data_IF_711137905981
#
_entry.id   IF_711137905981
#
_cell.length_a   1.000
_cell.length_b   1.000
_cell.length_c   1.000
_cell.angle_alpha   90.00
_cell.angle_beta   90.00
_cell.angle_gamma   90.00
#
_symmetry.space_group_name_H-M   'P 1'
#
loop_
_entity.id
_entity.type
_entity.pdbx_description
1 polymer ?
#
# COMPACT_ATOMS: atom_id res chain seq x y z
N UNK A 1 -21.38 27.75 -8.41
CA UNK A 1 -20.59 26.70 -8.38
C UNK A 1 -20.18 26.12 -6.68
N UNK A 2 -21.35 25.30 -6.87
CA UNK A 2 -20.62 24.04 -5.42
C UNK A 2 -20.31 22.63 -5.92
N UNK A 3 -20.42 22.26 -6.44
CA UNK A 3 -19.76 20.83 -6.94
C UNK A 3 -18.78 20.58 -6.75
N UNK A 4 -17.55 21.79 -7.06
CA UNK A 4 -16.09 21.41 -7.02
C UNK A 4 -15.71 21.34 -5.56
N UNK A 5 -16.53 21.63 -4.37
CA UNK A 5 -15.58 21.40 -2.94
C UNK A 5 -16.05 20.08 -2.64
N UNK A 6 -16.95 19.89 -3.15
CA UNK A 6 -17.80 18.43 -2.71
C UNK A 6 -16.31 17.30 -3.28
N UNK A 7 -16.14 17.63 -4.63
CA UNK A 7 -15.00 16.55 -4.85
C UNK A 7 -14.01 16.02 -4.68
N UNK A 8 -13.57 17.46 -4.16
CA UNK A 8 -11.90 17.58 -3.39
C UNK A 8 -11.56 17.14 -2.24
N UNK A 9 -12.46 17.75 -1.36
CA UNK A 9 -12.64 17.07 0.44
C UNK A 9 -12.80 15.80 -0.10
N UNK A 10 -14.15 15.16 -0.91
CA UNK A 10 -14.27 13.30 -0.92
C UNK A 10 -13.11 12.66 -1.42
N UNK A 11 -12.21 13.39 -2.43
CA UNK A 11 -10.91 12.86 -2.99
C UNK A 11 -10.04 12.80 -1.75
N UNK A 12 -9.87 13.82 -0.57
CA UNK A 12 -8.57 13.99 0.35
C UNK A 12 -9.23 12.92 1.26
N UNK A 13 -10.36 12.66 1.48
CA UNK A 13 -11.20 11.39 2.67
C UNK A 13 -10.36 10.16 1.88
N UNK A 14 -10.80 10.01 0.46
CA UNK A 14 -10.36 8.90 0.18
C UNK A 14 -8.95 8.22 0.10
N UNK A 15 -7.98 9.21 0.06
CA UNK A 15 -6.91 9.52 -0.51
C UNK A 15 -5.94 9.09 1.37
N UNK A 16 -6.83 9.52 2.77
CA UNK A 16 -6.27 9.46 3.78
C UNK A 16 -6.76 7.91 4.43
N UNK A 17 -8.07 7.72 3.66
CA UNK A 17 -8.74 6.08 4.09
C UNK A 17 -7.57 5.16 3.43
N UNK A 18 -7.42 5.46 2.20
CA UNK A 18 -6.23 4.44 1.71
C UNK A 18 -4.89 4.26 2.31
N UNK A 19 -4.34 5.05 2.82
CA UNK A 19 -2.90 5.29 3.49
C UNK A 19 -3.27 4.55 4.90
N UNK A 20 -4.44 4.78 5.36
CA UNK A 20 -4.65 4.25 7.15
C UNK A 20 -5.01 2.71 6.55
N UNK A 21 -5.59 2.13 5.66
CA UNK A 21 -6.19 0.74 4.82
C UNK A 21 -4.39 0.26 4.72
N UNK A 22 -3.59 1.12 3.66
CA UNK A 22 -2.53 0.30 3.52
C UNK A 22 -1.44 0.10 4.95
N UNK A 23 -1.49 1.27 5.73
CA UNK A 23 -0.72 1.01 6.99
C UNK A 23 -1.32 -0.50 7.50
N UNK A 24 -2.36 -0.87 7.83
CA UNK A 24 -3.57 -1.42 8.47
C UNK A 24 -3.23 -2.73 7.83
N UNK A 25 -2.57 -3.21 6.53
CA UNK A 25 -2.75 -3.88 5.73
C UNK A 25 -1.06 -4.65 6.00
N UNK A 26 -0.40 -3.54 5.55
CA UNK A 26 1.55 -4.17 6.06
C UNK A 26 1.71 -4.85 7.94
N UNK A 27 0.88 -3.81 8.86
CA UNK A 27 1.02 -4.35 9.90
C UNK A 27 0.34 -5.61 10.14
N UNK A 28 -0.68 -5.96 9.23
CA UNK A 28 -1.73 -7.10 9.47
C UNK A 28 -0.40 -8.41 8.35
N UNK A 29 -0.10 -8.31 7.93
CA UNK A 29 0.50 -9.00 7.19
C UNK A 29 1.99 -9.18 7.64
N UNK A 30 3.01 -8.33 8.96
CA UNK A 30 3.47 -8.90 10.03
C UNK A 30 4.57 -8.23 10.00
N UNK A 31 4.85 -6.48 9.05
CA UNK A 31 5.24 -5.85 9.40
C UNK A 31 5.46 -4.91 11.21
N UNK A 32 6.72 -5.20 11.19
CA UNK A 32 6.89 -4.39 12.68
C UNK A 32 6.73 -2.76 12.77
N UNK A 33 5.67 -2.29 13.56
CA UNK A 33 5.35 -1.10 13.96
C UNK A 33 6.45 0.07 13.98
N UNK A 34 8.06 -0.28 13.97
CA UNK A 34 8.75 0.92 14.12
C UNK A 34 9.16 1.02 12.75
N UNK A 35 8.84 -0.62 11.68
CA UNK A 35 9.30 -0.12 10.55
C UNK A 35 8.19 0.39 9.35
N UNK A 36 7.40 1.04 9.77
CA UNK A 36 6.03 0.95 9.17
C UNK A 36 6.31 1.64 7.74
N UNK A 37 7.02 3.23 8.59
CA UNK A 37 7.12 3.87 7.12
C UNK A 37 8.42 3.60 6.52
N UNK A 38 9.05 2.83 6.30
CA UNK A 38 9.83 2.31 6.15
C UNK A 38 9.70 0.85 4.77
N UNK A 39 8.23 0.16 5.28
CA UNK A 39 7.71 -0.42 4.39
C UNK A 39 6.96 0.26 3.45
N UNK A 40 6.42 1.16 4.18
CA UNK A 40 5.28 1.72 3.12
C UNK A 40 6.50 2.35 2.00
N UNK A 41 7.48 2.90 2.32
CA UNK A 41 8.47 3.42 1.25
C UNK A 41 8.46 2.39 0.37
N UNK A 42 9.42 1.36 0.42
CA UNK A 42 9.30 0.15 -0.07
C UNK A 42 8.25 0.09 -1.33
N UNK A 43 6.97 -0.11 -0.76
CA UNK A 43 5.81 -0.65 -1.19
C UNK A 43 5.20 0.21 -2.46
N UNK A 44 5.30 0.96 -2.47
CA UNK A 44 5.65 2.32 -3.23
C UNK A 44 6.48 2.78 -4.10
N UNK A 45 8.04 2.09 -3.63
CA UNK A 45 8.54 2.16 -4.78
C UNK A 45 9.30 0.79 -5.41
N UNK A 46 8.37 -0.17 -5.39
CA UNK A 46 7.75 -1.48 -6.35
C UNK A 46 6.59 -1.73 -6.72
N UNK A 47 5.46 -1.18 -6.05
CA UNK A 47 4.52 -1.64 -6.84
C UNK A 47 4.17 -1.70 -8.16
N UNK A 48 4.69 -0.78 -8.71
CA UNK A 48 4.44 -0.27 -10.40
C UNK A 48 5.07 -1.46 -11.04
N UNK A 49 6.57 -1.91 -10.73
CA UNK A 49 7.80 -3.08 -11.29
C UNK A 49 6.81 -4.30 -10.61
N UNK A 50 6.66 -4.53 -9.75
CA UNK A 50 5.53 -6.08 -9.44
C UNK A 50 4.49 -6.13 -9.95
N UNK A 51 3.59 -5.24 -10.05
CA UNK A 51 2.24 -4.91 -10.94
C UNK A 51 2.45 -5.20 -12.60
N UNK A 52 3.58 -4.21 -13.35
CA UNK A 52 4.04 -4.77 -14.34
C UNK A 52 4.42 -6.25 -14.87
N UNK A 53 4.93 -6.62 -14.01
CA UNK A 53 5.19 -8.54 -14.40
C UNK A 53 4.02 -9.63 -13.84
N UNK A 54 3.38 -9.35 -12.90
CA UNK A 54 1.75 -9.88 -12.49
C UNK A 54 0.95 -10.32 -13.90
N UNK A 55 0.13 -11.67 -13.86
CA UNK A 55 -0.55 -11.68 -14.37
C UNK A 55 -2.01 -11.75 -13.45
N UNK A 56 -1.93 -11.83 -12.02
CA UNK A 56 -3.52 -11.52 -11.68
C UNK A 56 -3.60 -9.90 -11.52
N UNK A 57 -5.02 -9.67 -11.05
CA UNK A 57 -5.41 -8.30 -11.01
C UNK A 57 -6.37 -8.13 -10.07
N UNK A 58 -6.35 -6.77 -9.60
CA UNK A 58 -7.13 -6.11 -8.37
C UNK A 58 -6.45 -6.65 -7.34
N UNK A 59 -7.11 -7.32 -6.05
CA UNK A 59 -6.47 -7.96 -4.97
C UNK A 59 -5.24 -8.44 -4.86
N UNK A 60 -5.24 -9.36 -5.66
CA UNK A 60 -4.30 -10.37 -6.02
C UNK A 60 -3.09 -9.91 -6.39
N UNK A 61 -3.15 -8.56 -7.10
CA UNK A 61 -2.16 -7.66 -7.61
C UNK A 61 -0.73 -7.19 -6.24
N UNK A 62 -1.94 -6.85 -5.65
CA UNK A 62 -1.66 -6.11 -4.40
C UNK A 62 -0.86 -7.14 -3.04
N UNK A 63 -1.10 -8.70 -3.29
CA UNK A 63 -1.19 -9.30 -1.94
C UNK A 63 0.21 -9.82 -2.62
N UNK A 64 0.54 -10.14 -4.08
CA UNK A 64 1.81 -10.03 -5.06
C UNK A 64 2.98 -9.27 -4.11
N UNK A 65 2.53 -7.80 -4.30
CA UNK A 65 3.74 -6.80 -3.86
C UNK A 65 3.80 -7.40 -2.48
N UNK A 66 2.79 -6.84 -1.45
CA UNK A 66 3.01 -7.78 0.32
C UNK A 66 3.97 -8.81 0.05
N UNK A 67 3.86 -10.39 -0.84
CA UNK A 67 5.32 -11.23 -0.90
C UNK A 67 6.42 -11.14 -1.51
N UNK A 68 5.96 -9.97 -2.59
CA UNK A 68 7.53 -9.59 -2.61
C UNK A 68 8.45 -8.48 -1.71
N UNK A 69 7.88 -7.93 -0.85
CA UNK A 69 8.44 -7.30 0.38
C UNK A 69 8.67 -8.44 1.37
N UNK A 70 8.02 -9.67 1.66
CA UNK A 70 8.50 -10.40 2.61
C UNK A 70 9.44 -10.87 2.11
N UNK A 71 9.85 -11.52 0.69
CA UNK A 71 10.99 -12.00 0.11
C UNK A 71 11.95 -11.25 -0.26
N UNK A 72 11.85 -9.84 -0.49
CA UNK A 72 13.06 -8.97 -0.73
C UNK A 72 13.57 -7.99 0.86
N UNK A 73 12.74 -7.75 1.36
CA UNK A 73 12.86 -6.79 2.85
C UNK A 73 12.32 -7.75 3.63
N UNK A 74 12.79 -8.71 4.20
CA UNK A 74 12.09 -9.81 5.32
C UNK A 74 12.73 -8.85 6.62
N UNK A 75 13.86 -8.16 6.89
CA UNK A 75 14.34 -8.04 8.11
C UNK A 75 12.68 -6.60 8.52
N UNK A 76 11.76 -5.96 7.49
CA UNK A 76 10.95 -5.33 8.11
C UNK A 76 9.50 -6.19 8.75
N UNK A 77 9.97 -7.69 8.67
CA UNK A 77 8.75 -8.40 8.79
C UNK A 77 9.04 -9.33 10.52
N UNK A 78 8.30 -9.52 11.02
CA UNK A 78 8.42 -10.36 12.01
C UNK A 78 8.39 -11.58 11.80
#
# INVERSE_FOLDING_TARGET
MKANHNLKEEIENLQYELSIVLEAMLLYAGVKKEKLDQAIGCYIDCIDDVCAKSQSEGVDEILEVVEYLKQHYGELFV
#
